data_IF_053324201390
#
_entry.id   IF_053324201390
#
_cell.length_a   1.000
_cell.length_b   1.000
_cell.length_c   1.000
_cell.angle_alpha   90.00
_cell.angle_beta   90.00
_cell.angle_gamma   90.00
#
_symmetry.space_group_name_H-M   'P 1'
#
loop_
_entity.id
_entity.type
_entity.pdbx_description
1 polymer ?
#
# COMPACT_ATOMS: atom_id res chain seq x y z
N UNK A 1 7.55 -18.65 -4.20
CA UNK A 1 7.18 -18.09 -5.47
C UNK A 1 8.48 -18.38 -6.27
N UNK A 2 9.07 -18.62 -7.28
CA UNK A 2 10.05 -17.98 -7.91
C UNK A 2 9.21 -17.00 -9.21
N UNK A 3 9.91 -15.56 -9.49
CA UNK A 3 9.71 -15.16 -9.79
C UNK A 3 11.01 -14.39 -11.44
N UNK A 4 10.15 -14.43 -12.31
CA UNK A 4 11.05 -14.58 -13.19
C UNK A 4 10.39 -13.90 -14.85
N UNK A 5 11.42 -12.93 -15.35
CA UNK A 5 10.33 -12.55 -16.76
C UNK A 5 8.88 -11.81 -16.49
N UNK A 6 9.16 -11.24 -15.08
CA UNK A 6 7.89 -10.05 -15.01
C UNK A 6 7.48 -9.31 -15.49
N UNK A 7 6.84 -8.83 -16.20
CA UNK A 7 6.15 -7.34 -17.36
C UNK A 7 5.29 -6.84 -16.11
N UNK A 8 4.23 -6.95 -15.51
CA UNK A 8 3.47 -7.10 -15.04
C UNK A 8 3.98 -7.20 -13.58
N UNK A 9 3.97 -6.71 -12.35
CA UNK A 9 3.54 -7.38 -10.66
C UNK A 9 2.96 -6.37 -10.01
N UNK A 10 1.86 -7.09 -9.66
CA UNK A 10 1.05 -6.61 -9.17
C UNK A 10 0.92 -6.82 -7.50
N UNK A 11 0.78 -5.17 -6.53
CA UNK A 11 0.52 -6.13 -4.68
C UNK A 11 -0.66 -5.74 -4.52
N UNK A 12 -1.35 -5.83 -4.53
CA UNK A 12 -2.95 -5.37 -3.91
C UNK A 12 -3.29 -5.75 -2.45
N UNK A 13 -3.05 -4.64 -1.59
CA UNK A 13 -3.05 -4.67 -0.25
C UNK A 13 -2.26 -5.71 0.62
N UNK A 14 -1.52 -6.13 0.23
CA UNK A 14 -0.53 -7.07 0.51
C UNK A 14 0.55 -6.84 1.22
N UNK A 15 1.56 -5.64 1.05
CA UNK A 15 2.81 -5.30 1.52
C UNK A 15 2.85 -4.84 2.84
N UNK A 16 1.49 -4.18 2.92
CA UNK A 16 1.10 -3.65 4.25
C UNK A 16 0.84 -4.85 5.28
N UNK A 17 0.91 -6.04 4.92
CA UNK A 17 1.16 -6.93 6.01
C UNK A 17 2.33 -7.92 6.26
N UNK A 18 3.32 -7.10 5.18
CA UNK A 18 4.91 -7.52 5.43
C UNK A 18 5.16 -6.80 6.68
N UNK A 19 6.03 -7.65 7.41
CA UNK A 19 6.52 -6.68 9.03
C UNK A 19 7.53 -5.77 7.30
N UNK A 20 7.67 -4.94 8.13
CA UNK A 20 8.62 -3.05 8.04
C UNK A 20 9.87 -3.93 7.18
N UNK A 21 10.35 -4.66 8.16
CA UNK A 21 11.79 -5.01 8.07
C UNK A 21 12.31 -5.66 6.83
N UNK A 22 10.95 -6.29 5.97
CA UNK A 22 10.68 -7.58 5.27
C UNK A 22 10.37 -6.60 3.54
N UNK A 23 9.83 -5.48 4.01
CA UNK A 23 9.04 -4.87 2.29
C UNK A 23 10.12 -4.41 1.43
N UNK A 24 11.34 -4.02 2.06
CA UNK A 24 12.87 -3.70 0.80
C UNK A 24 13.50 -5.39 0.43
N UNK A 25 13.33 -6.24 0.97
CA UNK A 25 14.12 -7.56 0.55
C UNK A 25 13.03 -7.68 -0.64
N UNK A 26 11.53 -7.87 -0.13
CA UNK A 26 10.56 -8.30 -0.57
C UNK A 26 10.89 -7.90 -2.21
N UNK A 27 10.43 -6.34 -2.08
CA UNK A 27 10.62 -5.60 -3.77
C UNK A 27 11.67 -5.56 -4.03
N UNK A 28 12.84 -6.05 -3.79
CA UNK A 28 14.04 -5.89 -4.19
C UNK A 28 14.40 -7.33 -5.05
N UNK A 29 13.64 -8.55 -4.69
CA UNK A 29 13.11 -9.50 -5.02
C UNK A 29 12.39 -8.98 -6.47
N UNK A 30 11.58 -8.80 -5.99
CA UNK A 30 10.40 -7.68 -7.27
C UNK A 30 11.05 -7.50 -8.38
N UNK A 31 11.55 -6.62 -8.02
CA UNK A 31 12.47 -5.86 -9.25
C UNK A 31 13.60 -6.65 -9.92
N UNK A 32 14.14 -7.41 -9.00
CA UNK A 32 15.88 -8.23 -9.69
C UNK A 32 14.68 -9.37 -10.87
N UNK A 33 13.79 -9.53 -11.14
CA UNK A 33 12.76 -10.71 -11.57
C UNK A 33 12.24 -9.40 -13.29
N UNK A 34 12.29 -8.24 -13.01
CA UNK A 34 11.58 -7.45 -13.83
C UNK A 34 12.90 -6.56 -14.80
N UNK A 35 12.48 -6.59 -15.94
CA UNK A 35 13.29 -5.65 -17.11
C UNK A 35 13.08 -3.93 -17.36
N UNK A 36 14.05 -3.06 -17.50
CA UNK A 36 13.89 -2.00 -17.27
C UNK A 36 12.37 -1.69 -18.32
N UNK A 37 11.74 -0.80 -17.62
CA UNK A 37 10.49 -0.36 -18.15
C UNK A 37 9.05 -1.48 -18.13
N UNK A 38 9.42 -2.96 -17.30
CA UNK A 38 8.30 -3.61 -16.37
C UNK A 38 7.65 -2.79 -15.70
N UNK A 39 6.40 -3.11 -15.02
CA UNK A 39 5.34 -2.04 -14.41
C UNK A 39 5.24 -2.88 -12.80
N UNK A 40 5.11 -2.11 -11.62
CA UNK A 40 4.88 -2.55 -10.67
C UNK A 40 3.72 -1.89 -10.22
N UNK A 41 2.81 -2.78 -9.93
CA UNK A 41 1.54 -2.00 -9.61
C UNK A 41 1.45 -2.35 -7.53
N UNK A 42 1.55 -1.44 -7.21
CA UNK A 42 1.14 -1.57 -5.35
C UNK A 42 0.16 -0.17 -4.69
N UNK A 43 -0.87 -1.21 -4.44
CA UNK A 43 -2.04 -0.67 -4.02
C UNK A 43 -2.42 -1.13 -2.34
N UNK A 44 -1.83 -0.14 -1.42
CA UNK A 44 -1.72 0.36 0.03
C UNK A 44 -3.10 1.44 0.82
N UNK A 45 -3.12 0.65 1.87
CA UNK A 45 -3.89 1.95 2.78
C UNK A 45 -2.17 2.56 3.24
N UNK A 46 -2.74 4.11 3.34
CA UNK A 46 -1.93 5.23 3.22
C UNK A 46 -1.84 5.49 4.95
N UNK A 47 -0.95 5.94 5.55
CA UNK A 47 -1.29 6.99 6.80
C UNK A 47 -1.02 8.33 6.62
N UNK A 48 -1.59 9.22 6.94
CA UNK A 48 -0.87 10.63 6.09
C UNK A 48 0.04 11.08 7.52
N UNK A 49 1.12 11.59 7.39
CA UNK A 49 2.48 12.59 7.99
C UNK A 49 1.19 13.73 8.92
N UNK A 50 0.36 14.51 8.59
CA UNK A 50 -0.58 15.28 9.75
C UNK A 50 -1.67 14.42 10.52
N UNK A 51 -1.34 13.87 11.74
CA UNK A 51 -2.85 13.46 12.71
C UNK A 51 -4.05 13.54 12.37
N UNK A 52 -3.91 14.56 12.52
CA UNK A 52 -5.56 15.83 12.04
C UNK A 52 -6.15 14.98 10.87
N UNK A 53 -5.64 15.09 10.34
CA UNK A 53 -5.93 14.94 8.68
C UNK A 53 -6.36 13.36 8.39
N UNK A 54 -5.34 12.66 9.05
CA UNK A 54 -5.29 11.35 9.13
C UNK A 54 -6.29 10.79 9.06
N UNK A 55 -6.67 11.20 10.59
CA UNK A 55 -7.63 10.64 11.84
C UNK A 55 -8.87 11.19 10.75
N UNK A 56 -9.25 12.31 10.30
CA UNK A 56 -10.48 12.79 9.14
C UNK A 56 -10.79 11.90 7.97
N UNK A 57 -9.79 11.47 7.30
CA UNK A 57 -9.70 10.29 6.24
C UNK A 57 -10.35 8.76 6.88
N UNK A 58 -10.11 8.53 7.74
CA UNK A 58 -10.36 7.31 8.79
C UNK A 58 -11.92 7.44 8.79
N UNK A 59 -11.99 8.48 9.35
CA UNK A 59 -13.65 8.81 9.73
C UNK A 59 -14.52 8.62 8.76
N UNK A 60 -14.11 9.71 7.64
CA UNK A 60 -14.94 9.60 5.99
C UNK A 60 -14.68 7.70 5.61
N UNK A 61 -13.92 7.38 5.47
CA UNK A 61 -13.73 6.10 5.78
C UNK A 61 -14.99 5.06 5.84
N UNK A 62 -14.88 5.40 7.25
CA UNK A 62 -15.90 4.70 8.35
C UNK A 62 -17.01 4.95 7.93
N UNK A 63 -17.62 6.18 7.72
CA UNK A 63 -18.86 7.01 6.97
C UNK A 63 -19.21 6.10 6.11
N UNK A 64 -18.59 6.08 4.92
CA UNK A 64 -18.85 5.29 3.26
C UNK A 64 -19.26 3.98 4.30
N UNK A 65 -18.00 3.11 5.03
CA UNK A 65 -18.94 1.69 5.59
C UNK A 65 -20.52 1.47 6.05
N UNK A 66 -20.96 3.04 7.08
CA UNK A 66 -21.91 2.50 7.53
C UNK A 66 -22.94 3.00 6.26
N UNK A 67 -22.53 4.08 5.55
CA UNK A 67 -23.35 4.22 4.29
C UNK A 67 -23.85 2.73 3.70
N UNK A 68 -22.56 1.41 3.21
CA UNK A 68 -22.83 0.32 2.75
C UNK A 68 -23.73 -0.20 3.46
N UNK A 69 -24.05 -0.36 4.70
CA UNK A 69 -24.60 -1.06 5.67
C UNK A 69 -24.07 -1.48 6.52
N UNK A 70 -22.70 -1.40 6.92
CA UNK A 70 -21.71 -1.62 8.14
C UNK A 70 -22.45 -1.33 9.33
N UNK A 71 -22.50 -2.26 10.11
CA UNK A 71 -22.61 -1.53 11.78
C UNK A 71 -21.55 -0.93 12.29
N UNK A 72 -21.29 -0.05 13.19
CA UNK A 72 -20.47 0.21 14.17
C UNK A 72 -19.75 -0.56 15.06
N UNK A 73 -20.34 -1.58 15.56
CA UNK A 73 -20.10 -3.10 15.78
C UNK A 73 -18.96 -3.94 14.89
N UNK A 74 -19.27 -3.83 13.47
CA UNK A 74 -18.58 -4.57 12.59
C UNK A 74 -17.23 -3.64 12.31
N UNK A 75 -17.48 -2.75 11.95
CA UNK A 75 -16.41 -1.91 11.80
C UNK A 75 -15.02 -2.08 13.12
N UNK A 76 -15.39 -1.71 14.40
CA UNK A 76 -14.73 -1.96 15.39
C UNK A 76 -13.96 -2.83 15.37
N UNK A 77 -15.00 -3.97 15.27
CA UNK A 77 -13.95 -5.26 15.27
C UNK A 77 -13.13 -5.97 14.12
N UNK A 78 -13.44 -5.43 13.02
CA UNK A 78 -12.40 -4.92 11.83
C UNK A 78 -11.29 -4.65 11.97
N UNK A 79 -11.31 -3.59 12.61
CA UNK A 79 -10.39 -2.18 13.05
C UNK A 79 -9.31 -3.56 14.51
N UNK A 80 -10.05 -3.70 14.54
CA UNK A 80 -9.02 -4.15 16.02
C UNK A 80 -8.59 -5.57 15.26
N UNK A 81 -8.62 -6.12 14.30
CA UNK A 81 -8.68 -7.74 14.39
C UNK A 81 -7.22 -7.04 13.16
N UNK A 82 -7.10 -5.78 12.81
CA UNK A 82 -6.16 -5.18 12.03
C UNK A 82 -4.89 -4.68 12.22
N UNK A 83 -5.20 -4.03 14.01
CA UNK A 83 -4.54 -3.38 14.40
C UNK A 83 -2.77 -4.06 14.69
N UNK A 84 -3.12 -4.95 14.92
CA UNK A 84 -1.43 -4.99 14.68
C UNK A 84 -0.68 -5.96 13.51
N UNK A 85 -1.30 -6.48 12.75
CA UNK A 85 -1.24 -7.21 11.38
C UNK A 85 -0.80 -6.20 10.41
N UNK A 86 -2.01 -5.13 9.73
CA UNK A 86 -1.91 -4.30 8.84
C UNK A 86 -1.18 -2.91 9.40
N UNK A 87 0.01 -2.52 8.95
CA UNK A 87 0.96 -1.55 9.20
C UNK A 87 0.95 -0.23 8.10
N UNK A 88 0.12 0.51 7.69
CA UNK A 88 0.21 1.37 6.93
C UNK A 88 1.20 2.07 7.24
N UNK A 89 2.04 2.66 6.11
CA UNK A 89 3.17 3.74 5.79
C UNK A 89 2.57 5.10 4.53
N UNK A 90 3.52 5.72 4.72
CA UNK A 90 3.58 7.25 4.23
C UNK A 90 3.37 6.89 2.76
N UNK A 91 2.87 7.98 1.77
CA UNK A 91 3.40 8.08 0.31
C UNK A 91 5.09 8.37 0.10
N UNK A 92 5.38 9.26 1.13
CA UNK A 92 6.47 9.28 1.16
C UNK A 92 7.78 8.02 1.31
N UNK A 93 7.47 6.91 2.22
CA UNK A 93 8.04 5.73 2.65
C UNK A 93 8.04 5.16 1.30
N UNK A 94 6.70 4.70 1.27
CA UNK A 94 6.52 3.89 -0.35
C UNK A 94 7.50 4.07 -1.67
N UNK A 95 7.21 5.76 -1.61
CA UNK A 95 8.35 6.26 -2.90
C UNK A 95 9.79 5.71 -3.04
N UNK A 96 9.95 6.47 -1.86
CA UNK A 96 11.39 6.43 -1.05
C UNK A 96 12.00 4.59 -1.30
N UNK A 97 11.19 3.95 -0.89
CA UNK A 97 11.75 2.54 -0.66
C UNK A 97 11.41 2.18 -2.41
N UNK A 98 10.77 2.88 -2.70
CA UNK A 98 10.36 2.08 -4.71
C UNK A 98 11.79 2.81 -5.26
N UNK A 99 12.33 3.76 -5.25
CA UNK A 99 13.42 4.22 -5.61
C UNK A 99 15.00 3.50 -5.23
N UNK A 100 14.73 3.24 -4.12
CA UNK A 100 16.05 2.66 -3.31
C UNK A 100 15.89 1.62 -3.54
N UNK A 101 15.28 0.71 -3.84
CA UNK A 101 14.95 -0.96 -4.65
C UNK A 101 15.32 -0.95 -6.17
N UNK A 102 15.50 0.27 -6.53
CA UNK A 102 15.59 0.20 -8.13
C UNK A 102 14.97 0.38 -9.31
N UNK A 103 13.89 1.01 -8.74
CA UNK A 103 12.45 1.49 -9.99
C UNK A 103 12.41 2.62 -10.08
N UNK A 104 12.81 3.28 -11.23
CA UNK A 104 13.16 4.84 -12.00
C UNK A 104 11.80 6.06 -11.61
N UNK A 105 10.86 5.32 -11.84
CA UNK A 105 10.22 6.36 -11.81
C UNK A 105 8.97 5.59 -10.79
N UNK A 106 8.22 5.95 -9.58
CA UNK A 106 7.02 6.10 -9.03
C UNK A 106 6.06 7.05 -8.59
N UNK A 107 5.12 6.93 -8.98
CA UNK A 107 4.38 7.80 -7.91
C UNK A 107 2.68 7.01 -7.83
N UNK A 108 1.74 8.10 -7.55
CA UNK A 108 0.38 7.41 -7.04
C UNK A 108 -0.05 7.89 -8.30
N UNK A 109 -1.14 6.76 -8.93
CA UNK A 109 -1.61 7.18 -10.67
C UNK A 109 -3.23 7.14 -9.70
N UNK A 110 -3.78 6.70 -8.79
CA UNK A 110 -5.20 6.47 -8.32
C UNK A 110 -4.85 6.49 -6.65
N UNK A 111 -5.91 7.46 -5.94
CA UNK A 111 -6.22 7.32 -4.55
C UNK A 111 -7.38 7.87 -4.22
N UNK A 112 -8.39 6.92 -3.43
CA UNK A 112 -9.87 7.79 -2.73
C UNK A 112 -9.62 7.25 -1.50
N UNK A 113 -9.68 8.19 -0.71
CA UNK A 113 -9.29 8.49 0.43
C UNK A 113 -7.85 7.97 1.01
N UNK A 114 -7.98 7.35 1.84
CA UNK A 114 -6.17 6.59 2.35
C UNK A 114 -5.95 5.63 1.90
N UNK A 115 -6.84 5.29 0.96
CA UNK A 115 -6.05 3.94 0.01
C UNK A 115 -5.83 4.44 -1.26
N UNK A 116 -4.49 4.20 -1.92
CA UNK A 116 -3.77 4.21 -3.39
C UNK A 116 -3.29 3.25 -3.79
N UNK A 117 -3.29 3.82 -5.26
CA UNK A 117 -2.43 2.76 -6.04
C UNK A 117 -1.16 3.92 -6.63
N UNK A 118 -0.01 3.22 -6.15
CA UNK A 118 1.23 3.33 -7.26
C UNK A 118 1.75 2.92 -8.27
N UNK A 119 1.71 3.50 -9.20
CA UNK A 119 2.86 2.70 -10.42
C UNK A 119 4.21 2.90 -10.08
N UNK A 120 4.84 2.08 -10.40
CA UNK A 120 6.07 1.90 -10.63
C UNK A 120 7.11 1.54 -11.68
N UNK A 121 7.91 2.08 -12.63
CA UNK A 121 8.21 1.41 -13.65
C UNK A 121 10.35 0.72 -13.10
N UNK A 122 10.14 0.04 -13.50
CA UNK A 122 11.93 -0.80 -13.74
C UNK A 122 12.92 -0.28 -14.29
#
# INVERSE_FOLDING_TARGET
>A
IQLENASVVILNYTLQFVPIKHRETLLRRIRSAMQPGDVLILSEKLTLPDPQLNDYLIELHHNFKRQQGYSDLEIAQKRQALEDVLIPETRHQHVERLHQVGFSRCDIWFQCLNFASLIAIA
#
